data_IF_448476710951
#
_entry.id   IF_448476710951
#
_cell.length_a   1.000
_cell.length_b   1.000
_cell.length_c   1.000
_cell.angle_alpha   90.00
_cell.angle_beta   90.00
_cell.angle_gamma   90.00
#
_symmetry.space_group_name_H-M   'P 1'
#
loop_
_entity.id
_entity.type
_entity.pdbx_description
1 polymer ?
#
# COMPACT_ATOMS: atom_id res chain seq x y z
N UNK A 1 6.82 -2.35 5.94
CA UNK A 1 7.01 -4.27 6.18
C UNK A 1 8.33 -3.75 4.86
N UNK A 2 9.49 -4.45 5.52
CA UNK A 2 10.88 -4.00 4.77
C UNK A 2 10.83 -5.76 3.69
N UNK A 3 11.10 -5.40 2.45
CA UNK A 3 10.73 -6.20 0.91
C UNK A 3 11.95 -6.24 0.07
N UNK A 4 12.63 -7.13 -0.27
CA UNK A 4 13.30 -7.24 -1.30
C UNK A 4 12.84 -6.90 -2.34
N UNK A 5 12.87 -5.60 -3.07
CA UNK A 5 12.09 -5.69 -4.38
C UNK A 5 13.75 -5.84 -5.74
N UNK A 6 13.48 -5.88 -6.58
CA UNK A 6 14.58 -6.14 -7.98
C UNK A 6 14.97 -5.36 -7.98
N UNK A 7 14.79 -3.59 -7.27
CA UNK A 7 15.64 -2.76 -6.93
C UNK A 7 16.53 -2.10 -6.12
N UNK A 8 16.19 -3.12 -5.19
CA UNK A 8 16.77 -2.92 -3.82
C UNK A 8 15.94 -2.82 -2.79
N UNK A 9 16.39 -2.91 -1.40
CA UNK A 9 15.73 -3.11 -0.41
C UNK A 9 14.55 -1.77 -0.10
N UNK A 10 13.86 -1.92 0.70
CA UNK A 10 12.52 -1.00 0.32
C UNK A 10 11.21 -1.37 1.73
N UNK A 11 11.55 -0.52 2.29
CA UNK A 11 11.01 -0.12 3.68
C UNK A 11 9.32 0.26 3.64
N UNK A 12 8.50 -0.80 2.98
CA UNK A 12 6.83 -0.30 2.60
C UNK A 12 6.23 0.54 3.69
N UNK A 13 5.73 1.27 3.30
CA UNK A 13 4.29 1.97 4.44
C UNK A 13 3.06 1.57 3.81
N UNK A 14 2.22 1.00 4.93
CA UNK A 14 0.64 1.32 4.28
C UNK A 14 0.05 1.29 5.88
N UNK A 15 -1.44 1.50 5.55
CA UNK A 15 -2.09 1.18 6.29
C UNK A 15 -3.54 -0.27 5.99
N UNK A 16 -4.08 -0.76 7.18
CA UNK A 16 -5.06 -1.65 6.79
C UNK A 16 -6.59 -1.06 7.14
N UNK A 17 -7.55 -1.37 6.95
CA UNK A 17 -8.69 -1.41 7.19
C UNK A 17 -10.06 -2.35 6.93
N UNK A 18 -10.40 -2.96 8.11
CA UNK A 18 -10.50 -4.11 7.98
C UNK A 18 -12.95 -3.76 8.26
N UNK A 19 -13.81 -4.62 8.58
CA UNK A 19 -15.02 -3.83 8.65
C UNK A 19 -15.48 -3.49 9.85
N UNK A 20 -14.56 -4.17 10.46
CA UNK A 20 -15.09 -3.35 12.11
C UNK A 20 -14.15 -2.62 12.69
N UNK A 21 -12.65 -2.36 12.04
CA UNK A 21 -12.00 -1.41 12.20
C UNK A 21 -11.38 -0.64 10.71
N UNK A 22 -11.69 0.99 11.06
CA UNK A 22 -11.07 1.44 10.17
C UNK A 22 -9.28 1.56 10.24
N UNK A 23 -8.10 1.37 11.42
CA UNK A 23 -7.15 1.63 11.15
C UNK A 23 -6.79 0.26 12.09
N UNK A 24 -6.51 -0.56 11.29
CA UNK A 24 -6.17 -2.29 11.86
C UNK A 24 -4.73 -2.71 11.63
N UNK A 25 -4.17 -3.33 12.69
CA UNK A 25 -2.73 -3.75 12.54
C UNK A 25 -2.82 -5.14 11.76
N UNK A 26 -3.63 -5.26 11.57
CA UNK A 26 -3.79 -7.27 10.95
C UNK A 26 -5.37 -7.00 9.87
N UNK A 27 -5.48 -8.00 8.74
CA UNK A 27 -6.16 -8.11 7.72
C UNK A 27 -6.74 -9.47 8.47
N UNK A 28 -8.04 -9.39 8.10
CA UNK A 28 -9.27 -10.64 8.17
C UNK A 28 -8.98 -11.67 7.16
N UNK A 29 -8.65 -13.03 7.78
CA UNK A 29 -7.61 -14.01 6.91
C UNK A 29 -9.75 -14.65 5.89
N UNK A 30 -10.56 -14.21 6.36
CA UNK A 30 -11.78 -14.60 5.96
C UNK A 30 -12.45 -13.69 4.50
N UNK A 31 -11.70 -12.33 4.59
CA UNK A 31 -12.05 -11.88 3.77
C UNK A 31 -10.89 -11.25 2.05
N UNK A 32 -11.45 -11.30 1.03
CA UNK A 32 -10.36 -10.65 0.40
C UNK A 32 -9.95 -9.06 0.12
N UNK A 33 -8.82 -8.93 0.27
CA UNK A 33 -7.93 -7.33 0.53
C UNK A 33 -8.11 -6.94 -1.24
N UNK A 34 -8.83 -5.34 -0.83
CA UNK A 34 -8.49 -4.69 -2.65
C UNK A 34 -7.18 -3.35 -1.84
N UNK A 35 -6.59 -3.81 -2.44
CA UNK A 35 -5.28 -3.01 -2.15
C UNK A 35 -5.29 -1.23 -3.93
N UNK A 36 -5.46 -0.64 -2.52
CA UNK A 36 -5.38 0.71 -3.56
C UNK A 36 -4.28 1.39 -3.53
N UNK A 37 -3.81 2.12 -4.90
CA UNK A 37 -2.31 2.42 -5.30
C UNK A 37 -2.86 4.12 -5.27
N UNK A 38 -2.13 5.16 -5.34
CA UNK A 38 -2.63 6.57 -5.30
C UNK A 38 -1.89 6.87 -6.31
N UNK A 39 -2.42 8.02 -6.83
CA UNK A 39 -1.90 8.84 -7.78
C UNK A 39 -0.52 9.63 -7.65
N UNK A 40 0.68 9.82 -8.60
CA UNK A 40 1.82 10.11 -8.68
C UNK A 40 1.16 11.60 -7.58
N UNK A 41 2.53 11.98 -6.94
CA UNK A 41 2.51 13.29 -5.86
C UNK A 41 1.96 13.49 -4.66
N UNK A 42 0.99 12.65 -4.25
CA UNK A 42 -0.12 12.05 -3.41
C UNK A 42 0.70 10.69 -2.56
N UNK A 43 0.53 11.05 -1.60
CA UNK A 43 0.62 9.69 -0.87
C UNK A 43 -0.90 8.64 -0.09
N UNK A 44 -0.57 7.29 0.34
CA UNK A 44 -1.82 7.04 0.84
C UNK A 44 -2.89 7.60 1.43
N UNK A 45 -2.49 8.41 2.38
CA UNK A 45 -3.57 9.17 2.93
C UNK A 45 -4.81 9.64 2.27
N UNK A 46 -4.76 10.12 0.70
CA UNK A 46 -6.18 9.99 -0.12
C UNK A 46 -6.81 9.20 0.23
N UNK A 47 -6.76 7.87 0.33
CA UNK A 47 -7.94 7.28 0.97
C UNK A 47 -8.77 6.98 2.40
N UNK A 48 -7.77 7.82 2.72
CA UNK A 48 -8.46 8.17 4.70
C UNK A 48 -10.20 8.49 4.43
N UNK A 49 -10.55 8.92 3.48
CA UNK A 49 -12.21 8.85 3.69
C UNK A 49 -12.77 8.08 3.29
N UNK A 50 -12.26 6.87 2.09
CA UNK A 50 -13.08 5.59 1.87
C UNK A 50 -12.58 4.69 2.97
N UNK A 51 -11.49 4.74 3.58
CA UNK A 51 -11.06 3.69 4.68
C UNK A 51 -12.41 3.95 6.09
N UNK A 52 -12.61 5.45 6.41
CA UNK A 52 -13.53 5.46 7.46
C UNK A 52 -14.77 5.19 7.02
N UNK A 53 -15.35 4.83 5.90
CA UNK A 53 -16.84 4.37 5.17
C UNK A 53 -17.09 3.10 5.61
N UNK A 54 -17.59 2.40 6.41
CA UNK A 54 -17.96 1.32 6.98
C UNK A 54 -18.74 0.68 5.71
N UNK A 55 -19.82 1.16 4.47
CA UNK A 55 -20.50 1.06 3.54
C UNK A 55 -19.05 0.10 2.19
N UNK A 56 -17.76 0.25 2.19
CA UNK A 56 -16.79 0.48 1.61
C UNK A 56 -16.19 -0.74 2.15
N UNK A 57 -16.06 -0.57 3.45
CA UNK A 57 -14.84 -2.34 4.27
C UNK A 57 -15.80 -3.06 4.71
N UNK A 58 -16.38 -3.74 3.63
CA UNK A 58 -16.70 -4.75 3.37
C UNK A 58 -15.72 -6.04 3.14
N UNK A 59 -14.19 -5.67 2.89
CA UNK A 59 -13.35 -6.02 1.87
C UNK A 59 -12.57 -5.83 3.29
N UNK A 60 -11.02 -6.12 3.32
CA UNK A 60 -10.13 -5.69 3.61
C UNK A 60 -9.46 -4.93 2.83
N UNK A 61 -9.47 -3.32 3.35
CA UNK A 61 -8.72 -2.40 2.43
C UNK A 61 -7.01 -2.04 3.13
N UNK A 62 -6.41 -1.97 2.03
CA UNK A 62 -4.98 -1.87 2.32
C UNK A 62 -4.60 -0.68 1.31
N UNK A 63 -4.08 0.60 1.70
CA UNK A 63 -3.47 1.67 1.04
C UNK A 63 -1.74 1.00 0.73
N UNK A 64 -1.16 1.34 -0.09
CA UNK A 64 0.07 1.12 0.21
C UNK A 64 0.86 2.79 -0.46
N UNK A 65 2.02 3.27 0.39
CA UNK A 65 2.92 4.07 0.02
C UNK A 65 3.98 3.63 -0.86
N UNK A 66 3.95 4.02 -2.38
CA UNK A 66 4.80 3.89 -3.43
C UNK A 66 6.22 4.59 -3.03
N UNK A 67 7.03 3.98 -3.64
CA UNK A 67 8.56 4.51 -3.55
C UNK A 67 8.23 5.51 -3.84
N UNK A 68 9.56 6.45 -3.21
CA UNK A 68 9.64 8.16 -2.97
C UNK A 68 8.19 8.70 -2.27
N UNK A 69 7.47 8.27 -2.10
CA UNK A 69 5.94 8.82 -1.70
C UNK A 69 5.64 8.11 -0.25
N UNK A 70 4.96 9.52 0.47
CA UNK A 70 4.59 9.29 2.30
C UNK A 70 5.82 8.40 2.44
N UNK A 71 5.33 7.42 3.39
CA UNK A 71 6.44 7.08 4.43
C UNK A 71 7.25 6.22 3.88
N UNK A 72 7.06 5.72 2.79
CA UNK A 72 8.07 4.02 2.06
C UNK A 72 9.00 4.58 2.13
N UNK A 73 10.26 4.43 2.59
CA UNK A 73 11.99 4.16 2.23
C UNK A 73 12.61 3.40 1.55
N UNK A 74 13.84 3.92 0.84
CA UNK A 74 14.35 3.16 0.12
C UNK A 74 14.99 4.03 -1.05
N UNK A 75 16.24 3.12 -2.01
CA UNK A 75 16.73 3.79 -3.17
C UNK A 75 16.24 3.86 -3.85
N UNK A 76 15.52 4.80 -5.04
CA UNK A 76 14.89 5.20 -6.05
C UNK A 76 16.24 4.95 -7.43
N UNK A 77 15.85 3.92 -7.59
CA UNK A 77 16.76 3.21 -8.89
C UNK A 77 17.13 4.68 -10.38
N UNK A 78 18.11 4.64 -10.54
CA UNK A 78 18.11 5.82 -11.87
C UNK A 78 17.07 5.61 -13.02
N UNK A 79 16.44 5.21 -13.22
CA UNK A 79 15.36 4.52 -14.10
C UNK A 79 14.57 3.82 -13.32
N UNK A 80 13.29 4.67 -12.69
CA UNK A 80 12.02 4.52 -12.07
C UNK A 80 10.89 4.61 -12.66
N UNK A 81 10.06 3.76 -13.45
CA UNK A 81 8.65 3.97 -14.40
C UNK A 81 7.81 3.05 -14.37
N UNK A 82 6.68 3.33 -14.64
CA UNK A 82 5.33 2.75 -14.18
C UNK A 82 5.88 1.10 -14.18
N UNK A 83 6.64 0.55 -14.78
CA UNK A 83 7.35 -0.78 -14.60
C UNK A 83 8.27 -1.03 -13.56
N UNK A 84 8.44 -0.97 -12.87
CA UNK A 84 9.56 -0.65 -11.60
C UNK A 84 8.50 -0.32 -10.39
N UNK A 85 7.68 0.23 -10.52
CA UNK A 85 6.82 0.54 -9.98
C UNK A 85 5.81 -0.55 -9.57
N UNK A 86 5.33 -1.18 -10.56
CA UNK A 86 4.13 -2.19 -11.06
C UNK A 86 5.08 -3.73 -10.19
N UNK A 87 6.32 -3.79 -10.54
CA UNK A 87 7.10 -4.82 -9.94
C UNK A 87 7.17 -4.58 -8.84
N UNK A 88 7.35 -3.43 -7.33
CA UNK A 88 7.68 -3.12 -6.25
C UNK A 88 6.24 -3.56 -5.63
N UNK A 89 5.02 -3.14 -5.93
CA UNK A 89 3.53 -3.51 -5.60
C UNK A 89 3.97 -5.00 -5.94
N UNK A 90 4.01 -5.70 -7.01
CA UNK A 90 4.16 -7.17 -6.88
C UNK A 90 5.36 -7.43 -6.00
N UNK A 91 6.38 -6.74 -5.34
CA UNK A 91 6.91 -7.84 -4.07
C UNK A 91 6.32 -7.29 -3.01
N UNK A 92 5.82 -6.43 -2.71
CA UNK A 92 4.56 -6.07 -1.51
C UNK A 92 4.20 -7.09 -1.52
N UNK A 93 3.64 -7.69 -2.59
CA UNK A 93 2.18 -8.74 -2.27
C UNK A 93 2.41 -10.44 -1.73
N UNK A 94 3.94 -10.64 -2.17
CA UNK A 94 4.68 -11.97 -1.91
C UNK A 94 4.80 -12.02 -0.67
#
# INVERSE_FOLDING_TARGET
>A
IDVQTPHGPVSFFYCISTPSNEDSDSLDPALPTVLFLHAAWVPSTIFHPQFADPTLRRFNLVALDLLSHGRTEGAVPAVYTEREAAEDVNAFMV
#
